data_IF_925114697957
#
_entry.id   IF_925114697957
#
_cell.length_a   1.000
_cell.length_b   1.000
_cell.length_c   1.000
_cell.angle_alpha   90.00
_cell.angle_beta   90.00
_cell.angle_gamma   90.00
#
_symmetry.space_group_name_H-M   'P 1'
#
loop_
_entity.id
_entity.type
_entity.pdbx_description
1 polymer ?
#
# COMPACT_ATOMS: atom_id res chain seq x y z
N UNK A 1 10.47 21.71 -14.18
CA UNK A 1 10.62 23.03 -14.41
C UNK A 1 9.42 24.07 -13.74
N UNK A 2 8.27 23.95 -13.31
CA UNK A 2 7.64 24.54 -12.65
C UNK A 2 7.30 25.32 -11.55
N UNK A 3 8.17 23.76 -10.77
CA UNK A 3 9.03 23.63 -9.30
C UNK A 3 10.19 24.53 -9.28
N UNK A 4 11.30 24.89 -10.18
CA UNK A 4 12.72 25.29 -10.51
C UNK A 4 13.50 24.47 -11.23
N UNK A 5 13.27 22.98 -10.80
CA UNK A 5 14.22 21.80 -11.36
C UNK A 5 14.35 22.12 -12.55
N UNK A 6 15.84 21.80 -12.64
CA UNK A 6 16.84 22.15 -14.08
C UNK A 6 16.48 20.70 -14.49
N UNK A 7 15.76 21.05 -16.16
CA UNK A 7 15.60 19.83 -16.38
C UNK A 7 16.03 20.14 -18.29
N UNK A 8 17.25 19.11 -18.99
CA UNK A 8 18.01 19.34 -19.97
C UNK A 8 16.41 19.49 -20.99
N UNK A 9 16.88 20.90 -21.82
CA UNK A 9 15.97 22.23 -23.02
C UNK A 9 15.50 20.64 -23.99
N UNK A 10 16.80 19.62 -24.69
CA UNK A 10 16.43 18.84 -25.12
C UNK A 10 15.14 17.55 -25.05
N UNK A 11 15.15 17.16 -23.71
CA UNK A 11 14.14 16.44 -23.26
C UNK A 11 13.13 16.73 -23.38
N UNK A 12 13.06 18.04 -22.99
CA UNK A 12 11.59 18.85 -22.83
C UNK A 12 11.24 18.81 -24.29
N UNK A 13 11.91 19.19 -25.25
CA UNK A 13 11.53 19.65 -26.53
C UNK A 13 11.29 18.15 -27.38
N UNK A 14 12.31 17.22 -26.95
CA UNK A 14 11.48 15.61 -27.56
C UNK A 14 10.27 15.17 -26.91
N UNK A 15 10.34 15.22 -25.80
CA UNK A 15 8.41 14.49 -24.52
C UNK A 15 7.63 15.73 -25.64
N UNK A 16 7.81 16.73 -25.94
CA UNK A 16 6.48 17.68 -26.36
C UNK A 16 6.58 17.18 -27.56
N UNK A 17 7.13 17.31 -28.71
CA UNK A 17 7.72 16.74 -29.70
C UNK A 17 6.11 15.08 -30.16
N UNK A 18 6.53 14.21 -28.59
CA UNK A 18 5.96 13.12 -29.59
C UNK A 18 4.81 12.98 -28.83
N UNK A 19 4.36 13.96 -27.09
CA UNK A 19 3.53 13.97 -27.20
C UNK A 19 1.95 14.98 -28.14
N UNK A 20 2.82 15.59 -28.45
CA UNK A 20 1.65 16.75 -29.79
C UNK A 20 1.89 15.56 -31.02
N UNK A 21 2.59 14.77 -31.05
CA UNK A 21 2.16 13.83 -32.12
C UNK A 21 0.91 12.85 -32.36
N UNK A 22 1.62 12.30 -30.70
CA UNK A 22 0.72 11.19 -30.36
C UNK A 22 -1.00 11.84 -30.19
N UNK A 23 -0.92 12.97 -29.48
CA UNK A 23 -2.23 13.57 -29.46
C UNK A 23 -3.38 14.05 -30.51
N UNK A 24 -2.23 14.19 -32.01
CA UNK A 24 -2.87 14.24 -33.19
C UNK A 24 -3.31 13.31 -34.27
N UNK A 25 -2.48 11.90 -33.77
CA UNK A 25 -2.38 10.64 -34.30
C UNK A 25 -4.00 9.78 -33.32
N UNK A 26 -3.91 9.97 -32.21
CA UNK A 26 -5.31 9.31 -31.67
C UNK A 26 -6.36 9.61 -32.17
N UNK A 27 -6.57 8.31 -32.33
CA UNK A 27 -8.22 7.31 -32.73
C UNK A 27 -8.86 7.08 -31.34
N UNK A 28 -9.88 7.37 -30.90
CA UNK A 28 -10.64 6.48 -30.50
C UNK A 28 -10.88 4.44 -30.81
N UNK A 29 -10.54 4.07 -30.38
CA UNK A 29 -10.08 2.66 -30.75
C UNK A 29 -10.25 1.72 -29.64
N UNK A 30 -11.98 1.31 -29.23
CA UNK A 30 -12.16 0.26 -28.79
C UNK A 30 -11.86 -1.42 -28.36
N UNK A 31 -10.95 -0.92 -29.67
CA UNK A 31 -10.38 -2.62 -29.65
C UNK A 31 -9.02 -3.11 -29.02
N UNK A 32 -8.83 -1.76 -28.51
CA UNK A 32 -7.12 -2.40 -28.19
C UNK A 32 -6.78 -2.38 -26.60
N UNK A 33 -8.12 -2.59 -25.94
CA UNK A 33 -7.93 -2.68 -24.78
C UNK A 33 -9.19 -3.99 -24.56
N UNK A 34 -9.13 -4.86 -24.36
CA UNK A 34 -10.11 -6.65 -24.20
C UNK A 34 -10.59 -6.41 -22.11
N UNK A 35 -10.39 -4.54 -21.87
CA UNK A 35 -10.16 -4.41 -20.26
C UNK A 35 -11.76 -4.02 -20.03
N UNK A 36 -12.26 -4.62 -19.11
CA UNK A 36 -13.60 -3.70 -18.67
C UNK A 36 -13.90 -2.08 -18.64
N UNK A 37 -12.15 -1.65 -18.50
CA UNK A 37 -12.05 -0.26 -18.10
C UNK A 37 -11.02 0.35 -19.25
N UNK A 38 -10.94 -0.19 -20.43
CA UNK A 38 -9.95 0.15 -21.22
C UNK A 38 -9.90 1.13 -22.08
N UNK A 39 -11.63 1.10 -22.59
CA UNK A 39 -12.13 2.36 -23.47
C UNK A 39 -12.03 3.85 -22.53
N UNK A 40 -12.24 4.00 -21.20
CA UNK A 40 -12.19 5.29 -20.30
C UNK A 40 -10.71 5.68 -19.77
N UNK A 41 -10.16 4.53 -20.08
CA UNK A 41 -8.49 4.69 -19.46
C UNK A 41 -7.95 5.47 -20.67
N UNK A 42 -8.14 4.79 -21.59
CA UNK A 42 -7.33 5.74 -23.23
C UNK A 42 -7.98 6.75 -23.42
N UNK A 43 -9.16 7.35 -23.28
CA UNK A 43 -9.80 8.70 -23.52
C UNK A 43 -9.03 9.40 -22.38
N UNK A 44 -8.67 8.62 -21.08
CA UNK A 44 -8.43 9.22 -19.85
C UNK A 44 -6.71 10.16 -20.41
N UNK A 45 -5.81 8.98 -20.95
CA UNK A 45 -4.61 9.17 -21.14
C UNK A 45 -4.67 10.12 -22.21
N UNK A 46 -5.65 10.45 -23.62
CA UNK A 46 -5.42 10.98 -24.43
C UNK A 46 -6.32 12.89 -23.57
N UNK A 47 -6.86 12.69 -22.83
CA UNK A 47 -7.45 13.75 -21.96
C UNK A 47 -6.00 14.27 -21.19
N UNK A 48 -5.36 13.76 -20.41
CA UNK A 48 -4.19 13.96 -20.28
C UNK A 48 -2.77 14.49 -20.99
N UNK A 49 -3.29 13.78 -21.83
CA UNK A 49 -1.72 14.23 -22.72
C UNK A 49 -2.10 15.57 -23.71
N UNK A 50 -3.73 16.12 -23.79
CA UNK A 50 -4.04 17.02 -23.73
C UNK A 50 -3.66 18.68 -22.93
N UNK A 51 -3.96 17.73 -21.44
CA UNK A 51 -3.79 18.50 -20.30
C UNK A 51 -3.02 19.15 -20.32
N UNK A 52 -1.38 18.06 -20.09
CA UNK A 52 -0.43 18.13 -20.13
C UNK A 52 0.61 19.06 -21.00
N UNK A 53 0.02 18.90 -22.13
CA UNK A 53 0.33 19.82 -23.29
C UNK A 53 0.22 21.49 -23.17
N UNK A 54 -1.41 21.88 -22.58
CA UNK A 54 -1.94 22.98 -22.17
C UNK A 54 -0.79 23.37 -21.11
N UNK A 55 -0.60 22.75 -19.93
CA UNK A 55 0.05 22.88 -19.19
C UNK A 55 1.41 23.47 -19.43
N UNK A 56 2.09 22.70 -20.59
CA UNK A 56 3.48 23.52 -21.16
C UNK A 56 3.35 24.22 -22.25
N UNK A 57 2.04 25.30 -22.12
CA UNK A 57 2.28 26.16 -23.34
C UNK A 57 2.04 25.76 -24.44
N UNK A 58 2.33 24.51 -24.69
CA UNK A 58 1.81 24.01 -26.28
C UNK A 58 1.05 23.21 -26.92
N UNK A 59 -0.32 23.53 -26.40
CA UNK A 59 -1.81 23.11 -26.39
C UNK A 59 -1.50 22.66 -27.76
N UNK A 60 -2.32 21.35 -28.09
CA UNK A 60 -2.72 20.75 -29.67
C UNK A 60 -4.57 20.87 -29.49
N UNK A 61 -4.62 22.64 -30.07
CA UNK A 61 -5.78 23.08 -29.64
C UNK A 61 -6.91 21.89 -31.08
N UNK A 62 -6.34 21.94 -32.13
CA UNK A 62 -6.96 20.81 -33.30
C UNK A 62 -7.37 19.67 -32.46
N UNK A 63 -6.59 18.80 -31.70
CA UNK A 63 -6.80 17.27 -30.81
C UNK A 63 -7.76 17.73 -30.14
N UNK A 64 -7.92 18.98 -28.99
CA UNK A 64 -8.75 19.13 -28.14
C UNK A 64 -9.78 19.32 -28.72
N UNK A 65 -10.08 20.16 -29.50
CA UNK A 65 -11.93 20.45 -30.53
C UNK A 65 -12.14 18.75 -31.15
N UNK A 66 -11.51 17.90 -31.71
CA UNK A 66 -11.81 16.23 -31.86
C UNK A 66 -12.21 15.65 -30.87
N UNK A 67 -11.31 16.11 -30.05
CA UNK A 67 -11.90 15.07 -28.73
C UNK A 67 -13.19 15.49 -28.01
N UNK A 68 -13.45 16.85 -27.90
CA UNK A 68 -14.90 17.68 -27.63
C UNK A 68 -15.95 17.06 -28.27
N UNK A 69 -15.61 17.08 -30.03
CA UNK A 69 -16.52 16.60 -31.00
C UNK A 69 -16.73 15.03 -30.83
N UNK A 70 -16.57 14.42 -30.47
CA UNK A 70 -16.68 12.74 -30.44
C UNK A 70 -17.75 12.76 -29.63
N UNK A 71 -18.04 13.35 -28.42
CA UNK A 71 -19.47 13.19 -27.67
C UNK A 71 -18.90 12.03 -26.90
N UNK A 72 -19.81 11.42 -25.80
CA UNK A 72 -19.85 10.41 -24.86
C UNK A 72 -18.57 9.68 -24.78
N UNK A 73 -17.40 11.06 -24.18
CA UNK A 73 -16.14 10.34 -23.24
C UNK A 73 -16.55 10.46 -21.98
N UNK A 74 -15.54 9.58 -21.37
CA UNK A 74 -16.02 9.28 -19.90
C UNK A 74 -15.85 10.23 -18.99
N UNK A 75 -16.58 10.78 -18.24
CA UNK A 75 -16.92 11.80 -17.49
C UNK A 75 -15.47 11.96 -16.92
N UNK A 76 -14.34 11.53 -15.89
CA UNK A 76 -12.85 11.68 -16.07
C UNK A 76 -11.97 12.25 -17.08
N UNK A 77 -12.32 11.74 -18.19
CA UNK A 77 -11.39 12.11 -19.69
C UNK A 77 -12.34 13.67 -19.70
N UNK A 78 -13.11 14.24 -19.65
CA UNK A 78 -14.21 15.17 -19.87
C UNK A 78 -13.38 16.56 -19.10
N UNK A 79 -13.30 16.05 -17.81
CA UNK A 79 -12.60 16.71 -16.63
C UNK A 79 -11.15 17.07 -17.01
N UNK A 80 -10.32 16.28 -17.23
CA UNK A 80 -9.12 16.51 -17.80
C UNK A 80 -9.51 17.41 -18.69
N UNK A 81 -9.86 17.32 -19.89
CA UNK A 81 -10.20 18.25 -21.44
C UNK A 81 -10.68 19.58 -20.99
N UNK A 82 -11.71 19.43 -20.01
CA UNK A 82 -12.14 21.02 -19.75
C UNK A 82 -10.70 21.52 -19.05
N UNK A 83 -10.08 21.30 -18.36
CA UNK A 83 -8.58 21.79 -17.66
C UNK A 83 -7.89 21.86 -18.41
N UNK A 84 -7.53 21.13 -19.28
CA UNK A 84 -6.78 21.85 -20.56
C UNK A 84 -7.47 23.16 -20.92
N UNK A 85 -8.53 23.22 -21.38
CA UNK A 85 -9.05 24.67 -22.14
C UNK A 85 -9.32 25.14 -20.99
N UNK A 86 -9.38 25.40 -19.70
CA UNK A 86 -8.71 26.56 -18.97
C UNK A 86 -7.60 27.03 -18.78
N UNK A 87 -6.71 25.92 -18.93
CA UNK A 87 -5.09 26.43 -18.83
C UNK A 87 -4.40 27.46 -20.24
N UNK A 88 -5.29 27.24 -21.38
CA UNK A 88 -4.85 27.99 -22.58
C UNK A 88 -6.10 29.73 -22.31
N UNK A 89 -6.88 29.55 -21.53
CA UNK A 89 -7.58 30.55 -21.18
C UNK A 89 -9.14 30.61 -22.38
N UNK A 90 -9.35 29.82 -22.41
CA UNK A 90 -10.65 29.39 -22.86
C UNK A 90 -11.76 28.38 -22.10
N UNK A 91 -12.31 29.66 -21.09
CA UNK A 91 -12.87 29.25 -19.85
C UNK A 91 -14.17 29.04 -19.98
N UNK A 92 -14.70 29.69 -20.94
CA UNK A 92 -16.48 29.45 -21.42
C UNK A 92 -16.32 28.03 -22.40
N UNK A 93 -15.40 27.74 -22.75
CA UNK A 93 -15.86 26.25 -23.25
C UNK A 93 -15.31 25.07 -22.27
N UNK A 94 -14.40 25.47 -20.91
CA UNK A 94 -14.61 24.54 -19.68
C UNK A 94 -16.01 24.80 -19.42
N UNK A 95 -15.92 25.55 -19.35
CA UNK A 95 -17.30 26.17 -17.84
C UNK A 95 -18.57 25.31 -19.09
N UNK A 96 -18.58 25.44 -20.25
CA UNK A 96 -19.54 24.63 -21.16
C UNK A 96 -19.54 22.86 -20.95
N UNK A 97 -18.50 22.57 -20.61
CA UNK A 97 -18.14 21.18 -20.58
C UNK A 97 -18.88 21.35 -18.95
N UNK A 98 -17.60 21.12 -18.23
CA UNK A 98 -17.81 21.36 -16.50
C UNK A 98 -19.36 21.37 -16.26
N UNK A 99 -20.18 22.28 -16.97
CA UNK A 99 -22.17 22.30 -16.44
C UNK A 99 -22.42 21.30 -16.74
N UNK A 100 -21.89 20.03 -17.66
CA UNK A 100 -22.52 18.64 -17.68
C UNK A 100 -22.03 17.44 -17.23
N UNK A 101 -21.01 17.97 -16.46
CA UNK A 101 -20.24 17.09 -14.84
C UNK A 101 -21.06 16.54 -13.74
N UNK A 102 -20.62 15.51 -13.44
CA UNK A 102 -20.77 15.52 -11.85
C UNK A 102 -19.17 15.14 -11.38
N UNK A 103 -19.19 15.67 -9.85
CA UNK A 103 -17.69 15.08 -9.11
C UNK A 103 -18.21 13.76 -8.37
N UNK A 104 -19.10 12.92 -8.78
CA UNK A 104 -19.09 11.69 -8.39
C UNK A 104 -18.20 10.40 -9.13
N UNK A 105 -17.11 9.86 -8.63
CA UNK A 105 -16.38 8.61 -8.85
C UNK A 105 -17.03 7.39 -8.31
N UNK A 106 -16.83 6.57 -9.55
CA UNK A 106 -17.84 5.31 -8.55
C UNK A 106 -16.47 4.41 -8.12
N UNK A 107 -16.77 4.10 -6.36
CA UNK A 107 -15.16 2.99 -6.50
C UNK A 107 -14.62 1.95 -7.25
N UNK A 108 -13.54 2.28 -7.36
CA UNK A 108 -12.91 1.52 -8.11
C UNK A 108 -10.79 1.52 -7.87
N UNK A 109 -10.43 0.38 -8.53
CA UNK A 109 -9.39 0.51 -8.16
C UNK A 109 -8.28 -0.84 -8.82
N UNK A 110 -7.40 -0.41 -9.94
CA UNK A 110 -6.99 -1.13 -10.79
C UNK A 110 -5.52 -1.20 -10.48
N UNK A 111 -4.66 -2.02 -10.37
CA UNK A 111 -3.31 -2.35 -10.05
C UNK A 111 -2.83 -2.95 -11.20
N UNK A 112 -3.27 -3.03 -12.36
CA UNK A 112 -2.28 -3.85 -13.76
C UNK A 112 -2.17 -2.81 -14.67
N UNK A 113 -3.31 -2.07 -15.37
CA UNK A 113 -2.53 -1.04 -16.51
C UNK A 113 -2.96 0.33 -16.42
N UNK A 114 -3.24 0.63 -15.85
CA UNK A 114 -3.63 2.18 -15.34
C UNK A 114 -3.04 2.84 -13.99
N UNK A 115 -3.14 1.82 -12.97
CA UNK A 115 -3.04 1.83 -11.67
C UNK A 115 -4.14 3.32 -11.19
N UNK A 116 -4.82 3.04 -11.71
CA UNK A 116 -6.00 3.88 -11.79
C UNK A 116 -6.62 3.54 -10.63
N UNK A 117 -7.81 4.76 -9.77
CA UNK A 117 -8.13 4.43 -8.80
C UNK A 117 -9.45 5.35 -8.39
N UNK A 118 -10.58 5.33 -7.99
CA UNK A 118 -11.37 6.76 -7.57
C UNK A 118 -11.13 7.76 -6.96
N UNK A 119 -9.74 7.43 -5.82
CA UNK A 119 -9.31 8.56 -5.03
C UNK A 119 -8.39 9.22 -6.28
N UNK A 120 -7.55 8.69 -7.12
CA UNK A 120 -6.58 9.55 -8.25
C UNK A 120 -7.80 10.56 -8.84
N UNK A 121 -9.06 9.89 -9.05
CA UNK A 121 -10.12 10.41 -10.08
C UNK A 121 -10.50 11.95 -9.35
N UNK A 122 -10.72 11.55 -7.80
CA UNK A 122 -11.29 13.00 -7.52
C UNK A 122 -10.40 13.51 -7.17
N UNK A 123 -8.83 13.17 -6.66
CA UNK A 123 -8.16 14.14 -7.05
C UNK A 123 -7.44 15.03 -7.99
N UNK A 124 -7.80 14.43 -9.40
CA UNK A 124 -7.81 14.91 -10.59
C UNK A 124 -9.13 15.78 -10.89
N UNK A 125 -10.10 15.79 -10.31
CA UNK A 125 -11.40 16.59 -10.52
C UNK A 125 -11.01 17.92 -9.48
N UNK A 126 -10.63 17.69 -8.29
CA UNK A 126 -9.94 18.51 -7.04
C UNK A 126 -9.57 19.61 -7.86
N UNK A 127 -8.33 19.18 -8.44
CA UNK A 127 -7.11 19.74 -9.36
C UNK A 127 -7.67 20.73 -10.29
N UNK A 128 -8.99 20.38 -11.21
CA UNK A 128 -9.36 21.77 -11.90
C UNK A 128 -10.44 22.59 -11.38
N UNK A 129 -11.10 21.81 -10.30
CA UNK A 129 -12.26 22.28 -9.43
C UNK A 129 -11.35 23.96 -8.63
N UNK A 130 -9.96 23.53 -8.53
CA UNK A 130 -9.21 24.41 -7.97
C UNK A 130 -8.89 25.73 -9.05
N UNK A 131 -8.17 25.21 -10.32
CA UNK A 131 -8.10 26.08 -11.53
C UNK A 131 -9.26 27.13 -11.78
N UNK A 132 -10.28 26.13 -11.46
CA UNK A 132 -12.12 27.15 -11.93
C UNK A 132 -12.02 28.17 -10.62
N UNK A 133 -11.61 27.91 -9.75
CA UNK A 133 -12.23 28.96 -8.47
C UNK A 133 -13.28 28.23 -7.75
N UNK A 134 -13.65 26.99 -8.20
CA UNK A 134 -14.82 26.58 -7.09
C UNK A 134 -14.54 25.78 -6.00
N UNK A 135 -14.60 26.72 -5.11
CA UNK A 135 -14.07 26.72 -3.31
C UNK A 135 -15.34 25.56 -2.69
N UNK A 136 -16.60 25.18 -3.56
CA UNK A 136 -17.71 24.88 -2.80
C UNK A 136 -17.62 23.33 -2.88
N UNK A 137 -17.08 22.49 -3.98
CA UNK A 137 -17.17 21.72 -4.56
C UNK A 137 -15.85 21.36 -4.59
N UNK A 138 -14.86 22.25 -4.66
CA UNK A 138 -13.56 21.87 -4.08
C UNK A 138 -13.04 21.36 -2.95
N UNK A 139 -13.81 22.16 -1.76
CA UNK A 139 -13.59 21.30 -0.33
C UNK A 139 -13.87 20.18 -0.12
N UNK A 140 -15.65 20.06 -0.62
CA UNK A 140 -16.02 19.00 -0.17
C UNK A 140 -15.28 17.45 -0.74
N UNK A 141 -15.00 17.52 -1.83
CA UNK A 141 -14.31 16.56 -2.84
C UNK A 141 -12.59 16.95 -1.44
N UNK A 142 -11.88 17.63 -1.57
CA UNK A 142 -10.57 18.16 -0.63
C UNK A 142 -11.00 17.08 0.84
N UNK A 143 -11.53 16.94 1.59
CA UNK A 143 -11.79 16.63 2.90
C UNK A 143 -12.68 15.05 2.76
N UNK A 144 -12.94 14.90 1.46
CA UNK A 144 -13.06 13.24 1.17
C UNK A 144 -11.73 13.03 1.04
N UNK A 145 -10.80 13.48 0.40
CA UNK A 145 -9.73 12.59 0.01
C UNK A 145 -8.77 12.69 1.50
N UNK A 146 -9.06 13.28 2.11
CA UNK A 146 -7.98 13.63 3.55
C UNK A 146 -8.91 12.80 4.23
N UNK A 147 -9.52 12.65 4.57
CA UNK A 147 -10.16 11.84 5.36
C UNK A 147 -9.83 10.00 4.67
N UNK A 148 -10.05 9.92 3.45
CA UNK A 148 -9.47 8.80 3.05
C UNK A 148 -8.02 8.30 3.55
N UNK A 149 -7.38 9.50 2.72
CA UNK A 149 -5.45 9.28 3.22
C UNK A 149 -5.27 9.88 4.67
N UNK A 150 -6.05 9.72 5.41
CA UNK A 150 -5.78 9.41 6.75
C UNK A 150 -6.05 7.88 7.62
N UNK A 151 -6.66 7.47 6.82
CA UNK A 151 -7.15 5.84 7.01
C UNK A 151 -5.92 4.99 6.94
N UNK A 152 -6.30 3.98 7.66
CA UNK A 152 -4.35 2.62 7.53
C UNK A 152 -4.68 2.24 5.99
N UNK A 153 -5.50 2.56 5.03
CA UNK A 153 -6.01 1.74 3.64
C UNK A 153 -4.25 1.83 3.13
N UNK A 154 -3.85 1.05 1.80
CA UNK A 154 -2.41 0.86 1.44
C UNK A 154 -3.30 1.57 -0.09
N UNK A 155 -2.51 2.52 -0.80
CA UNK A 155 -3.26 3.54 -1.78
C UNK A 155 -1.69 3.14 -2.79
N UNK A 156 -1.43 2.85 -4.04
CA UNK A 156 -0.35 3.08 -5.10
C UNK A 156 0.14 4.49 -4.92
N UNK A 157 1.45 4.21 -5.49
CA UNK A 157 2.41 5.34 -5.15
C UNK A 157 1.51 6.50 -6.35
N UNK A 158 0.65 6.08 -7.74
CA UNK A 158 0.29 7.24 -8.18
C UNK A 158 -1.30 7.62 -7.29
N UNK A 159 -1.98 7.33 -6.69
CA UNK A 159 -2.94 7.57 -6.01
C UNK A 159 -2.45 8.59 -5.30
N UNK A 160 -1.58 8.24 -4.20
CA UNK A 160 -0.42 9.14 -3.81
C UNK A 160 -0.73 10.38 -4.06
N UNK A 161 0.38 10.34 -5.24
CA UNK A 161 0.91 11.53 -5.29
C UNK A 161 0.13 12.72 -6.32
N UNK A 162 -1.17 11.75 -7.24
CA UNK A 162 -2.26 12.67 -7.42
C UNK A 162 -2.79 13.35 -6.62
N UNK A 163 -3.35 12.61 -5.14
CA UNK A 163 -4.19 13.30 -4.16
C UNK A 163 -3.32 14.21 -3.49
N UNK A 164 -2.22 14.18 -2.82
CA UNK A 164 -1.15 15.03 -2.60
C UNK A 164 -0.67 15.92 -3.20
N UNK A 165 -0.99 16.04 -4.75
CA UNK A 165 -0.72 17.34 -5.41
C UNK A 165 -2.47 17.68 -6.15
N UNK A 166 -3.07 17.32 -5.71
CA UNK A 166 -4.83 18.08 -5.30
C UNK A 166 -4.48 18.52 -4.70
N UNK A 167 -4.59 17.99 -3.37
CA UNK A 167 -4.79 18.72 -2.15
C UNK A 167 -4.34 20.15 -1.79
N UNK A 168 -2.44 19.89 -2.16
CA UNK A 168 -1.56 20.63 -2.31
C UNK A 168 -2.09 22.07 -3.15
N UNK A 169 -2.35 21.95 -4.15
CA UNK A 169 -2.86 23.10 -4.58
C UNK A 169 -4.15 23.30 -4.85
N UNK A 170 -5.30 22.65 -4.43
CA UNK A 170 -6.14 23.45 -3.46
C UNK A 170 -6.10 24.32 -1.99
N UNK A 171 -5.48 23.84 -1.39
CA UNK A 171 -4.79 24.73 -0.28
C UNK A 171 -4.43 25.66 -0.08
N UNK A 172 -3.35 25.72 -1.81
CA UNK A 172 -2.54 27.01 -2.17
C UNK A 172 -1.37 27.13 -1.35
N UNK A 173 -0.95 28.45 -2.08
CA UNK A 173 0.64 28.41 -1.57
C UNK A 173 0.57 29.24 0.24
N UNK A 174 -0.01 28.07 0.91
CA UNK A 174 -0.07 28.27 2.35
C UNK A 174 1.24 28.53 2.96
N UNK A 175 2.45 28.14 2.49
CA UNK A 175 3.51 27.94 3.29
C UNK A 175 4.45 28.80 2.02
N UNK A 176 4.49 29.85 1.97
CA UNK A 176 5.53 30.74 1.76
C UNK A 176 6.42 31.39 2.82
N UNK A 177 5.89 30.81 3.79
CA UNK A 177 6.84 31.77 5.06
C UNK A 177 7.52 30.06 5.63
N UNK A 178 7.19 29.15 5.23
CA UNK A 178 7.39 27.65 5.71
C UNK A 178 7.22 27.53 7.41
N UNK A 179 7.87 26.93 7.93
CA UNK A 179 7.68 26.24 8.90
C UNK A 179 8.75 27.28 10.45
N UNK A 180 8.00 28.49 11.32
CA UNK A 180 8.62 28.65 12.39
C UNK A 180 7.93 28.17 14.13
N UNK A 181 8.57 27.10 14.18
CA UNK A 181 8.63 26.75 15.97
C UNK A 181 9.14 26.16 16.36
N UNK A 182 8.85 25.90 17.65
CA UNK A 182 9.79 25.95 19.06
C UNK A 182 9.24 24.18 19.39
N UNK A 183 10.21 23.62 19.58
CA UNK A 183 9.67 22.25 20.14
C UNK A 183 11.01 21.90 21.32
N UNK A 184 10.04 21.88 22.63
CA UNK A 184 10.78 20.89 23.57
C UNK A 184 10.75 19.96 23.85
N UNK A 185 11.69 18.93 24.09
CA UNK A 185 12.13 17.59 24.29
C UNK A 185 12.10 17.33 25.20
N UNK A 186 11.58 16.91 26.77
CA UNK A 186 12.87 16.75 27.78
C UNK A 186 13.57 17.77 28.29
N UNK A 187 12.84 19.20 28.39
CA UNK A 187 13.35 20.17 28.44
C UNK A 187 14.42 20.59 27.42
N UNK A 188 15.09 19.86 26.94
CA UNK A 188 15.63 20.74 25.56
C UNK A 188 15.15 21.25 24.46
N UNK A 189 15.65 22.32 24.40
CA UNK A 189 14.78 23.54 23.42
C UNK A 189 15.35 23.10 21.85
N UNK A 190 14.77 23.23 21.45
CA UNK A 190 14.95 23.38 19.56
C UNK A 190 14.08 24.49 19.23
N UNK A 191 14.95 25.53 18.37
CA UNK A 191 14.17 26.23 17.36
C UNK A 191 14.64 26.00 16.34
N UNK A 192 13.04 25.68 15.34
CA UNK A 192 12.57 25.13 13.78
C UNK A 192 12.73 26.35 13.10
N UNK A 193 13.48 27.02 12.14
CA UNK A 193 12.91 27.65 11.22
C UNK A 193 13.04 27.52 10.12
N UNK A 194 12.45 27.01 9.07
CA UNK A 194 12.59 26.09 8.06
C UNK A 194 11.89 26.94 6.60
N UNK A 195 12.45 27.21 5.84
CA UNK A 195 11.61 27.48 4.28
C UNK A 195 11.28 26.50 3.37
N UNK A 196 10.85 25.20 3.61
CA UNK A 196 10.86 23.70 3.75
C UNK A 196 8.93 23.57 4.20
N UNK A 197 8.34 22.37 3.48
CA UNK A 197 6.81 22.35 4.10
C UNK A 197 6.43 20.96 4.72
N UNK A 198 8.02 20.54 4.90
CA UNK A 198 8.27 19.82 5.83
C UNK A 198 9.75 19.37 6.83
N UNK A 199 9.52 19.08 7.92
CA UNK A 199 10.63 18.58 8.80
C UNK A 199 10.56 17.69 9.59
N UNK A 200 11.70 16.85 9.48
CA UNK A 200 11.66 15.60 10.42
C UNK A 200 12.17 15.77 11.23
N UNK A 201 12.53 15.51 12.42
CA UNK A 201 13.03 15.46 13.84
C UNK A 201 13.54 14.12 14.14
N UNK A 202 14.40 13.43 14.37
CA UNK A 202 14.32 12.44 15.73
C UNK A 202 14.66 12.87 17.60
N UNK A 203 14.17 12.35 18.03
CA UNK A 203 13.55 12.65 19.52
C UNK A 203 14.10 11.97 20.69
N UNK A 204 15.06 12.07 21.15
CA UNK A 204 15.81 11.66 22.17
C UNK A 204 14.59 10.80 23.00
N UNK A 205 14.44 9.66 23.54
CA UNK A 205 13.59 9.24 24.20
C UNK A 205 14.22 8.80 25.65
N UNK A 206 13.55 9.37 26.69
CA UNK A 206 14.48 8.75 28.27
C UNK A 206 13.36 7.36 28.52
N UNK A 207 13.95 6.51 29.58
CA UNK A 207 13.13 5.15 30.12
C UNK A 207 11.84 5.85 30.59
N UNK A 208 11.28 6.74 31.44
CA UNK A 208 10.45 6.94 31.96
C UNK A 208 9.78 8.62 31.34
N UNK A 209 8.51 8.75 31.43
CA UNK A 209 8.23 10.70 31.64
C UNK A 209 8.80 11.16 30.19
N UNK A 210 8.35 11.17 29.04
CA UNK A 210 8.91 11.99 28.06
C UNK A 210 7.79 12.81 28.00
N UNK A 211 8.37 14.05 27.77
CA UNK A 211 7.11 15.23 27.58
C UNK A 211 7.82 16.02 25.86
N UNK A 212 6.99 16.41 25.49
CA UNK A 212 7.09 17.00 24.15
C UNK A 212 6.14 17.86 24.12
N UNK A 213 6.88 19.18 24.11
CA UNK A 213 5.67 20.54 23.98
C UNK A 213 6.08 21.31 22.48
N UNK A 214 5.21 21.55 21.10
CA UNK A 214 5.42 22.52 20.41
C UNK A 214 4.67 23.81 20.58
N UNK A 215 5.36 25.02 19.94
CA UNK A 215 4.82 25.56 19.88
C UNK A 215 5.11 26.26 18.39
N UNK A 216 4.21 26.72 17.73
CA UNK A 216 3.86 27.62 17.07
C UNK A 216 4.02 29.09 16.26
N UNK A 217 5.70 29.22 16.38
CA UNK A 217 5.77 30.64 16.06
C UNK A 217 5.05 31.89 14.50
N UNK A 218 4.86 30.40 13.99
CA UNK A 218 4.40 30.79 12.63
C UNK A 218 2.69 31.31 12.38
N UNK A 219 2.48 32.16 11.50
CA UNK A 219 1.07 32.19 11.00
C UNK A 219 0.23 31.22 10.41
N UNK A 220 1.13 29.94 9.59
CA UNK A 220 0.31 28.90 8.70
C UNK A 220 0.05 28.05 10.18
N UNK A 221 -1.27 26.99 9.64
CA UNK A 221 -1.40 26.10 10.44
C UNK A 221 -0.24 25.33 10.29
N UNK A 222 0.65 24.45 11.58
CA UNK A 222 1.10 23.03 11.35
C UNK A 222 0.84 21.83 11.48
N UNK A 223 0.44 20.32 11.19
CA UNK A 223 0.37 19.13 11.44
C UNK A 223 1.81 18.44 11.73
N UNK A 224 1.21 18.01 13.20
CA UNK A 224 2.59 17.02 13.89
C UNK A 224 2.19 15.75 13.79
N UNK A 225 2.83 14.78 13.41
CA UNK A 225 3.04 13.68 13.77
C UNK A 225 4.14 12.85 13.94
N UNK A 226 3.81 12.54 15.62
CA UNK A 226 4.78 11.71 16.27
C UNK A 226 4.94 10.02 15.74
N UNK A 227 5.72 9.65 15.66
CA UNK A 227 6.48 7.98 15.18
C UNK A 227 6.98 7.52 16.08
N UNK A 228 6.50 6.81 16.99
CA UNK A 228 7.34 5.69 18.11
C UNK A 228 7.35 4.80 16.97
N UNK A 229 8.48 3.38 17.04
CA UNK A 229 9.18 2.57 16.51
C UNK A 229 10.08 2.19 17.92
N UNK A 230 9.82 0.94 18.25
CA UNK A 230 10.68 -0.30 18.98
C UNK A 230 10.26 -1.73 19.23
N UNK A 231 11.41 -2.05 19.56
CA UNK A 231 10.89 -3.94 19.54
C UNK A 231 10.42 -4.00 20.95
N UNK A 232 9.28 -4.54 21.23
CA UNK A 232 8.65 -5.22 22.25
C UNK A 232 9.86 -5.88 23.50
N UNK A 233 9.98 -5.79 24.73
CA UNK A 233 10.97 -6.27 25.31
C UNK A 233 10.43 -7.39 25.65
N UNK A 234 8.97 -7.98 25.88
CA UNK A 234 8.71 -9.72 25.47
C UNK A 234 7.61 -9.78 24.69
N UNK A 235 7.44 -10.60 24.32
CA UNK A 235 6.43 -11.18 22.94
C UNK A 235 4.79 -10.46 23.01
N UNK A 236 4.67 -9.34 23.31
CA UNK A 236 3.23 -9.21 24.10
C UNK A 236 2.61 -8.69 22.61
N UNK A 237 2.44 -10.11 21.79
CA UNK A 237 1.98 -9.91 20.53
C UNK A 237 0.60 -10.05 20.54
N UNK A 238 -0.32 -9.25 20.55
CA UNK A 238 -1.86 -9.42 20.14
C UNK A 238 -1.88 -9.98 19.07
N UNK A 239 -3.10 -10.81 19.26
CA UNK A 239 -3.36 -11.17 17.89
C UNK A 239 -4.53 -10.75 17.01
N UNK A 240 -4.33 -10.09 15.71
CA UNK A 240 -5.13 -9.77 14.99
C UNK A 240 -5.62 -10.20 13.67
N UNK A 241 -6.67 -9.96 12.76
CA UNK A 241 -7.23 -10.72 11.87
C UNK A 241 -8.41 -9.32 11.37
N UNK A 242 -7.81 -8.89 9.66
CA UNK A 242 -8.30 -8.06 9.41
C UNK A 242 -8.82 -9.05 7.80
N UNK A 243 -9.63 -9.01 7.53
CA UNK A 243 -10.34 -9.89 6.12
C UNK A 243 -9.40 -10.67 5.52
N UNK A 244 -8.67 -11.56 6.76
CA UNK A 244 -8.07 -12.80 6.30
C UNK A 244 -8.41 -13.81 8.13
N UNK A 245 -8.70 -14.59 7.72
CA UNK A 245 -8.63 -15.42 9.11
C UNK A 245 -7.10 -16.56 8.61
N UNK A 246 -6.84 -17.14 10.19
CA UNK A 246 -5.93 -18.03 9.55
C UNK A 246 -5.79 -18.81 10.45
N UNK A 247 -5.95 -19.72 10.75
CA UNK A 247 -5.65 -21.01 12.19
C UNK A 247 -4.49 -21.92 12.28
N UNK A 248 -4.06 -22.00 13.04
CA UNK A 248 -2.62 -23.05 13.60
C UNK A 248 -2.43 -24.08 14.49
N UNK A 249 -2.60 -25.41 14.12
CA UNK A 249 -2.61 -26.59 15.06
C UNK A 249 -1.15 -27.21 14.41
N UNK A 250 -0.49 -27.73 15.32
CA UNK A 250 -0.03 -28.80 15.63
C UNK A 250 -0.08 -30.23 15.41
N UNK A 251 0.19 -31.13 14.63
CA UNK A 251 0.25 -32.43 14.58
C UNK A 251 1.25 -33.11 14.56
N UNK A 252 1.43 -34.30 14.77
CA UNK A 252 2.10 -35.67 14.53
C UNK A 252 2.36 -36.28 13.23
N UNK A 253 2.94 -37.02 12.86
CA UNK A 253 3.16 -37.60 11.61
C UNK A 253 2.14 -38.30 10.78
N UNK A 254 1.25 -38.33 12.34
CA UNK A 254 -0.07 -39.06 11.72
C UNK A 254 -1.34 -38.69 11.67
N UNK A 255 -0.99 -37.14 11.80
CA UNK A 255 -2.35 -36.26 11.83
C UNK A 255 -3.28 -35.90 12.55
N UNK A 256 -2.53 -36.65 13.49
CA UNK A 256 -3.61 -35.92 15.39
C UNK A 256 -2.60 -34.95 16.19
N UNK A 257 -3.59 -33.80 16.99
CA UNK A 257 -3.46 -32.86 17.39
C UNK A 257 -2.54 -33.39 18.62
N UNK A 258 -0.89 -32.22 18.62
CA UNK A 258 -0.23 -32.57 19.34
C UNK A 258 -0.34 -30.92 20.45
N UNK A 259 0.51 -30.37 21.62
CA UNK A 259 0.75 -29.37 21.98
C UNK A 259 2.25 -29.31 21.25
N UNK A 260 2.64 -27.91 21.22
CA UNK A 260 4.07 -27.54 20.88
C UNK A 260 4.90 -26.78 21.53
N UNK A 261 3.98 -26.85 22.94
CA UNK A 261 4.67 -26.02 24.13
C UNK A 261 5.79 -27.10 24.79
N UNK A 262 5.65 -28.55 24.82
CA UNK A 262 6.54 -29.45 25.42
C UNK A 262 6.72 -30.77 24.44
N UNK A 263 7.53 -30.24 23.79
CA UNK A 263 8.27 -32.06 22.78
C UNK A 263 9.55 -32.50 23.17
N UNK A 264 9.04 -34.05 23.03
CA UNK A 264 10.70 -34.91 23.25
C UNK A 264 11.15 -34.52 22.03
N UNK A 265 12.80 -34.70 22.41
CA UNK A 265 13.61 -34.61 21.40
C UNK A 265 13.94 -35.75 20.28
N UNK A 266 14.35 -35.21 19.14
CA UNK A 266 13.50 -36.64 17.80
C UNK A 266 12.70 -36.57 17.34
N UNK A 267 11.55 -35.48 18.01
CA UNK A 267 9.95 -36.10 17.37
C UNK A 267 10.01 -35.35 16.33
N UNK A 268 9.39 -35.54 15.46
CA UNK A 268 9.13 -35.43 14.03
C UNK A 268 7.31 -34.76 14.36
N UNK A 269 7.07 -33.68 13.80
CA UNK A 269 6.05 -33.19 13.44
C UNK A 269 5.25 -32.33 12.32
N UNK A 270 4.10 -31.57 12.37
CA UNK A 270 4.11 -30.71 11.26
C UNK A 270 3.02 -29.41 11.74
N UNK A 271 3.61 -28.42 11.37
CA UNK A 271 3.05 -26.98 11.61
C UNK A 271 1.76 -27.45 10.21
N UNK A 272 0.50 -27.33 10.80
CA UNK A 272 -0.49 -27.13 9.55
C UNK A 272 -0.92 -25.66 9.92
N UNK A 273 -1.23 -24.94 8.99
CA UNK A 273 -1.84 -23.28 9.06
C UNK A 273 -2.50 -23.64 7.87
N UNK A 274 -4.33 -22.80 8.41
CA UNK A 274 -5.37 -22.91 7.29
C UNK A 274 -5.21 -21.60 7.09
N UNK A 275 -5.47 -20.62 5.97
CA UNK A 275 -6.11 -19.32 5.50
C UNK A 275 -6.86 -19.11 4.79
N UNK A 276 -7.86 -18.48 4.98
CA UNK A 276 -9.26 -18.61 4.29
C UNK A 276 -9.34 -16.77 4.52
N UNK A 277 -9.71 -16.53 2.97
CA UNK A 277 -10.14 -14.98 2.81
C UNK A 277 -11.81 -14.79 3.10
N UNK A 278 -11.34 -13.78 3.96
CA UNK A 278 -13.07 -13.97 4.54
C UNK A 278 -13.65 -12.34 3.93
N UNK A 279 -13.05 -11.64 2.97
CA UNK A 279 -13.38 -10.83 2.03
C UNK A 279 -14.43 -11.11 1.12
N UNK A 280 -14.72 -10.13 -0.03
CA UNK A 280 -15.78 -9.77 -0.88
C UNK A 280 -14.93 -9.91 -2.01
N UNK A 281 -13.37 -9.81 -2.28
CA UNK A 281 -12.58 -9.56 -3.19
C UNK A 281 -11.56 -10.92 -3.27
N UNK A 282 -10.89 -10.98 -4.49
CA UNK A 282 -9.95 -11.69 -4.70
C UNK A 282 -8.54 -11.27 -4.59
N UNK A 283 -7.93 -11.88 -3.69
CA UNK A 283 -6.61 -11.72 -2.74
C UNK A 283 -5.65 -11.85 -3.96
N UNK A 284 -4.28 -11.16 -4.37
CA UNK A 284 -3.18 -11.64 -4.52
C UNK A 284 -1.98 -11.21 -4.14
N UNK A 285 -0.97 -12.24 -4.37
CA UNK A 285 0.31 -11.85 -3.75
C UNK A 285 0.07 -12.19 -2.22
N UNK A 286 -0.49 -12.87 -1.35
CA UNK A 286 -0.57 -12.89 -0.37
C UNK A 286 1.06 -13.71 0.33
N UNK A 287 1.40 -13.53 1.32
CA UNK A 287 2.85 -13.80 1.98
C UNK A 287 2.56 -14.29 3.52
N UNK A 288 2.42 -15.37 3.29
CA UNK A 288 2.94 -16.18 5.08
C UNK A 288 3.87 -16.39 5.30
N UNK A 289 4.18 -15.75 6.32
CA UNK A 289 5.86 -15.83 7.14
C UNK A 289 5.58 -16.94 8.13
N UNK A 290 6.33 -17.75 8.33
CA UNK A 290 5.99 -19.31 9.42
C UNK A 290 7.70 -18.86 10.32
N UNK A 291 8.07 -18.37 10.96
CA UNK A 291 9.28 -18.70 11.66
C UNK A 291 9.06 -19.28 12.91
N UNK A 292 10.37 -20.31 13.36
CA UNK A 292 10.45 -21.42 13.89
C UNK A 292 10.86 -21.35 15.04
N UNK A 293 10.76 -21.66 16.15
CA UNK A 293 11.90 -21.57 17.09
C UNK A 293 13.42 -22.34 17.07
N UNK A 294 14.38 -21.67 17.53
CA UNK A 294 16.01 -22.46 17.40
C UNK A 294 15.90 -23.80 17.11
N UNK A 295 15.49 -24.25 18.66
CA UNK A 295 15.79 -25.72 19.01
C UNK A 295 14.66 -26.35 17.88
N UNK A 296 14.28 -26.07 16.68
CA UNK A 296 13.13 -26.89 15.55
C UNK A 296 13.93 -26.75 14.70
N UNK A 297 14.59 -27.96 14.02
CA UNK A 297 14.69 -27.79 12.11
C UNK A 297 13.82 -28.04 11.45
N UNK A 298 13.33 -27.29 10.39
CA UNK A 298 12.99 -27.57 9.24
C UNK A 298 13.60 -28.36 8.48
N UNK A 299 12.76 -29.78 7.93
CA UNK A 299 12.65 -30.53 7.19
C UNK A 299 12.11 -29.98 5.83
N UNK A 300 12.94 -29.81 4.76
CA UNK A 300 12.97 -29.42 3.40
C UNK A 300 12.50 -30.45 2.59
N UNK A 301 11.12 -30.85 2.45
CA UNK A 301 10.49 -31.76 1.76
C UNK A 301 10.56 -31.28 0.18
N UNK A 302 11.37 -30.69 -0.08
CA UNK A 302 11.97 -30.80 -1.78
C UNK A 302 12.76 -31.09 -1.91
N UNK A 303 13.56 -31.69 -0.57
CA UNK A 303 15.42 -32.78 -0.37
C UNK A 303 14.78 -33.68 -0.19
N UNK A 304 14.04 -33.94 1.15
CA UNK A 304 13.56 -35.54 1.39
C UNK A 304 12.70 -36.36 0.29
N UNK A 305 12.78 -37.18 -0.36
CA UNK A 305 12.25 -38.06 -0.81
C UNK A 305 10.51 -37.73 -0.38
N UNK A 306 9.88 -36.92 0.65
CA UNK A 306 8.79 -37.46 1.34
C UNK A 306 7.86 -37.23 0.80
N UNK A 307 6.40 -38.28 0.86
CA UNK A 307 5.42 -38.66 0.24
C UNK A 307 4.67 -36.69 0.16
N UNK A 308 4.04 -36.83 -1.08
CA UNK A 308 3.74 -35.79 -1.10
C UNK A 308 2.31 -35.14 -0.96
N UNK A 309 1.54 -36.38 0.28
CA UNK A 309 0.90 -37.07 0.60
C UNK A 309 0.25 -36.19 1.89
N UNK A 310 1.62 -35.92 2.71
CA UNK A 310 1.46 -34.95 3.62
C UNK A 310 0.91 -33.48 3.18
N UNK A 311 1.30 -32.83 1.78
CA UNK A 311 1.31 -31.79 1.68
C UNK A 311 -0.34 -31.31 1.19
N UNK A 312 -1.38 -30.43 1.95
CA UNK A 312 -2.37 -30.16 1.21
C UNK A 312 -2.81 -29.43 -0.12
N UNK A 313 -2.29 -28.19 0.06
CA UNK A 313 -2.31 -27.00 -0.91
C UNK A 313 -0.84 -26.76 -1.35
N UNK A 314 -0.37 -26.37 -2.63
CA UNK A 314 0.99 -25.82 -2.92
C UNK A 314 0.83 -24.11 -2.81
N UNK A 315 1.63 -23.48 -2.17
CA UNK A 315 2.27 -22.15 -2.74
C UNK A 315 2.56 -21.92 -4.40
N UNK A 316 2.48 -20.63 -4.79
CA UNK A 316 2.81 -20.42 -6.37
C UNK A 316 4.01 -20.29 -6.43
N UNK A 317 5.06 -19.91 -4.86
CA UNK A 317 6.46 -19.93 -4.60
C UNK A 317 6.72 -20.32 -2.93
N UNK A 318 7.67 -21.19 -2.83
CA UNK A 318 7.90 -21.16 -1.65
C UNK A 318 9.85 -21.16 -1.26
N UNK A 319 10.02 -20.17 0.06
CA UNK A 319 10.98 -20.19 0.36
C UNK A 319 11.62 -20.74 1.69
N UNK A 320 12.77 -21.43 1.50
CA UNK A 320 13.22 -22.53 3.02
C UNK A 320 13.95 -21.97 3.67
N UNK A 321 14.11 -21.45 4.38
CA UNK A 321 15.78 -20.85 5.53
C UNK A 321 15.52 -21.66 6.69
N UNK A 322 16.91 -21.11 7.31
CA UNK A 322 17.15 -22.39 8.65
C UNK A 322 16.32 -22.14 9.73
N UNK A 323 15.44 -20.98 10.08
CA UNK A 323 14.14 -20.59 10.88
C UNK A 323 13.30 -20.53 10.12
N UNK A 324 12.82 -20.20 9.35
CA UNK A 324 11.57 -19.72 8.51
C UNK A 324 11.10 -20.21 7.54
N UNK A 325 10.16 -20.17 7.16
CA UNK A 325 9.50 -20.46 5.50
C UNK A 325 8.44 -19.46 5.00
N UNK A 326 8.76 -18.88 3.89
CA UNK A 326 7.59 -18.06 3.30
C UNK A 326 7.12 -19.08 2.01
N UNK A 327 5.97 -18.41 2.27
CA UNK A 327 5.21 -19.60 1.22
C UNK A 327 4.09 -17.94 0.49
N UNK A 328 4.19 -17.85 -0.90
CA UNK A 328 3.85 -17.09 -1.51
C UNK A 328 2.65 -17.72 -2.53
N UNK A 329 1.03 -17.11 -2.40
CA UNK A 329 0.29 -17.46 -2.96
C UNK A 329 -1.45 -16.32 -3.34
N UNK A 330 -2.01 -16.99 -4.10
CA UNK A 330 -3.16 -16.16 -3.94
C UNK A 330 -5.13 -16.65 -3.16
N UNK A 331 -5.73 -15.90 -3.38
CA UNK A 331 -6.61 -16.47 -2.81
C UNK A 331 -8.27 -15.86 -3.29
N UNK A 332 -8.64 -16.69 -3.98
CA UNK A 332 -10.03 -16.23 -4.26
C UNK A 332 -11.17 -16.00 -2.86
N UNK A 333 -11.93 -14.90 -3.26
CA UNK A 333 -12.85 -15.02 -2.64
C UNK A 333 -13.62 -15.91 -1.73
N UNK A 334 -13.45 -16.17 -0.88
CA UNK A 334 -13.83 -17.19 0.45
C UNK A 334 -13.42 -18.21 0.35
N UNK A 335 -12.32 -18.61 -0.27
CA UNK A 335 -11.10 -19.37 -0.74
C UNK A 335 -10.46 -19.84 0.45
N UNK A 336 -10.17 -21.20 0.95
CA UNK A 336 -9.13 -21.49 1.87
C UNK A 336 -8.25 -22.28 1.31
N UNK A 337 -7.21 -22.37 1.90
CA UNK A 337 -5.98 -23.02 1.52
C UNK A 337 -5.34 -23.71 3.43
N UNK A 338 -4.45 -24.50 2.92
CA UNK A 338 -4.29 -25.00 3.86
C UNK A 338 -2.14 -25.61 3.71
N UNK A 339 -1.42 -24.73 4.25
CA UNK A 339 0.06 -25.05 4.40
C UNK A 339 0.36 -26.36 5.44
N UNK A 340 1.37 -27.14 5.47
CA UNK A 340 2.23 -28.61 5.95
C UNK A 340 3.37 -27.44 5.49
N UNK A 341 4.16 -27.68 7.25
CA UNK A 341 5.73 -27.47 7.23
C UNK A 341 6.16 -28.82 8.04
N UNK A 342 6.68 -29.51 7.94
CA UNK A 342 7.02 -30.55 8.54
C UNK A 342 8.63 -30.21 9.20
N UNK A 343 8.47 -30.34 10.77
CA UNK A 343 9.31 -30.27 12.14
C UNK A 343 10.34 -30.89 12.61
N UNK A 344 11.20 -30.97 13.01
CA UNK A 344 11.87 -31.65 14.50
C UNK A 344 11.97 -31.51 15.38
N UNK A 345 11.71 -31.93 16.54
CA UNK A 345 12.14 -31.64 18.22
C UNK A 345 14.10 -31.14 18.06
N UNK A 346 14.86 -30.85 17.61
CA UNK A 346 16.64 -31.54 17.68
C UNK A 346 16.80 -31.20 18.89
N UNK A 347 16.70 -29.84 19.04
CA UNK A 347 17.87 -29.08 20.43
C UNK A 347 17.41 -29.35 21.57
N UNK A 348 17.99 -29.84 22.37
CA UNK A 348 16.70 -29.56 24.11
C UNK A 348 17.49 -28.21 24.57
N UNK A 349 16.04 -27.58 25.22
CA UNK A 349 16.23 -26.38 25.79
C UNK A 349 14.64 -25.57 25.93
N UNK A 350 14.69 -24.50 26.34
CA UNK A 350 13.57 -23.22 26.25
C UNK A 350 13.54 -22.49 25.26
N UNK A 351 12.72 -22.17 24.22
CA UNK A 351 12.85 -22.07 23.62
C UNK A 351 11.60 -20.60 22.78
N UNK A 352 11.48 -19.39 22.43
CA UNK A 352 10.56 -18.85 22.21
C UNK A 352 10.42 -19.08 20.73
N UNK A 353 8.89 -19.33 20.59
CA UNK A 353 8.21 -19.66 18.97
C UNK A 353 7.37 -17.92 18.48
N UNK A 354 7.81 -17.90 17.14
CA UNK A 354 7.82 -16.43 16.94
C UNK A 354 6.63 -16.21 16.53
N UNK A 355 5.58 -15.71 15.94
CA UNK A 355 4.39 -15.33 15.64
C UNK A 355 4.57 -15.74 14.08
N UNK A 356 3.46 -16.44 13.48
CA UNK A 356 3.44 -16.67 12.19
C UNK A 356 2.52 -15.31 11.86
N UNK A 357 2.40 -14.98 10.71
CA UNK A 357 1.88 -13.77 9.83
C UNK A 357 1.76 -13.92 8.44
N UNK A 358 0.43 -13.61 7.93
CA UNK A 358 0.40 -13.82 6.52
C UNK A 358 -0.46 -12.37 6.18
N UNK A 359 0.23 -11.71 4.95
CA UNK A 359 -0.44 -10.56 4.31
C UNK A 359 -0.87 -10.63 3.14
N UNK A 360 -1.24 -9.24 2.57
CA UNK A 360 -1.54 -9.36 1.80
C UNK A 360 -0.19 -8.01 0.68
N UNK A 361 0.77 -8.64 0.35
CA UNK A 361 2.22 -7.65 0.25
C UNK A 361 1.82 -6.03 -0.29
N UNK A 362 1.26 -5.98 -0.87
CA UNK A 362 0.69 -4.81 -1.84
C UNK A 362 -0.54 -3.80 -0.46
N UNK A 363 -1.64 -4.63 0.13
CA UNK A 363 -2.45 -3.87 0.67
C UNK A 363 -2.89 -4.11 2.25
N UNK A 364 -2.56 -2.86 2.97
CA UNK A 364 -2.24 -3.52 4.61
C UNK A 364 -3.91 -3.97 5.20
N UNK A 365 -4.61 -3.60 4.66
CA UNK A 365 -6.49 -4.07 4.60
C UNK A 365 -6.37 -5.84 4.89
N UNK A 366 -5.63 -6.52 4.61
CA UNK A 366 -5.71 -7.92 4.40
C UNK A 366 -4.88 -8.51 5.23
N UNK A 367 -4.68 -8.94 6.23
CA UNK A 367 -3.92 -9.68 7.26
C UNK A 367 -4.04 -10.33 8.53
N UNK A 368 -4.03 -11.36 8.91
CA UNK A 368 -3.79 -12.18 10.20
C UNK A 368 -2.57 -12.49 10.50
N UNK A 369 -2.71 -12.37 12.25
CA UNK A 369 -1.42 -12.39 12.81
C UNK A 369 -2.13 -13.17 14.15
N UNK A 370 -1.23 -14.46 14.14
CA UNK A 370 -1.16 -15.18 15.58
C UNK A 370 0.03 -15.39 16.48
N UNK A 371 -0.52 -15.36 17.69
CA UNK A 371 0.69 -15.21 18.69
C UNK A 371 1.90 -16.33 18.86
N UNK A 372 2.97 -16.35 19.14
CA UNK A 372 3.34 -17.39 19.52
C UNK A 372 3.75 -17.38 20.91
N UNK A 373 5.15 -18.64 21.35
CA UNK A 373 5.16 -18.66 23.01
C UNK A 373 6.37 -19.26 23.46
N UNK A 374 6.49 -19.66 24.38
CA UNK A 374 7.40 -20.60 25.08
C UNK A 374 7.50 -21.37 24.86
N UNK A 375 7.95 -22.28 24.22
CA UNK A 375 8.23 -23.65 23.68
C UNK A 375 9.01 -24.57 24.56
N UNK A 376 9.33 -25.71 24.89
CA UNK A 376 9.96 -26.69 25.66
C UNK A 376 10.72 -27.97 24.90
N UNK A 377 11.83 -28.25 24.67
CA UNK A 377 12.51 -29.28 24.41
C UNK A 377 12.84 -30.50 25.19
N UNK A 378 12.44 -31.38 25.70
CA UNK A 378 13.01 -32.11 26.64
C UNK A 378 13.09 -33.42 26.64
N UNK A 379 14.45 -33.89 27.27
CA UNK A 379 14.63 -35.73 26.84
C UNK A 379 13.94 -36.12 26.69
N UNK A 380 13.27 -37.48 26.04
CA UNK A 380 12.44 -38.44 26.49
C UNK A 380 12.57 -39.36 27.89
N UNK A 381 11.64 -39.52 27.85
CA UNK A 381 11.53 -40.28 29.14
C UNK A 381 12.57 -41.93 29.34
N UNK A 382 12.63 -42.20 27.84
CA UNK A 382 13.41 -43.51 27.98
C UNK A 382 14.59 -43.56 27.55
N UNK A 383 15.02 -42.99 27.91
CA UNK A 383 16.55 -42.44 28.10
C UNK A 383 17.16 -42.35 29.72
N UNK A 384 16.25 -41.91 30.73
CA UNK A 384 16.25 -41.88 32.08
C UNK A 384 16.44 -43.16 32.53
N UNK A 385 16.38 -44.29 32.21
CA UNK A 385 16.43 -45.94 32.82
C UNK A 385 17.58 -46.55 32.06
N UNK A 386 18.67 -45.97 30.89
CA UNK A 386 19.84 -46.53 30.12
C UNK A 386 20.75 -45.67 31.17
N UNK A 387 20.86 -44.33 32.13
CA UNK A 387 21.81 -44.53 32.65
C UNK A 387 22.15 -43.94 34.69
N UNK A 388 21.31 -45.63 35.03
CA UNK A 388 21.53 -45.80 36.01
C UNK A 388 21.79 -47.49 36.30
N UNK A 389 22.31 -47.57 35.42
CA UNK A 389 23.47 -48.87 35.82
C UNK A 389 24.88 -49.05 35.75
#
# INVERSE_FOLDING_TARGET
>A
KIKGYAVPEGIIKGILKYQKKEANNWKRDGSVYKHPHGKESDELIQAYRLYTLALAEKPALGAMNRMKEMGNISNIAQWRLAGAYALIGKEKIANDIIAKLNTEVKPYQEMRYSYGSSLRDQAMILEILTIQGDKINGKRIFDAIAKQLSSNSWYNTQTTAYSLLGLSKFIGNISQDGLNYELVNNGAKIKVLSKMPIHNDDLAINKENNQLKITNNGSNIIFIKVKNTGVPLKGNITENENNLSMNIKYINMKGEKISPYLLYQGTDFMAEVVIKNTSYVDLHQLALSQMFPSGWEIRNTRMDNVSSSHLKDHPDYQDFRDDRVYSYFNLSKGQTKTFRIILNASYMGEFFLPITYCEAMYDNEYFSRKAGGVVKVVRSAGELTTLGE
#
